data_IF_458798086059
#
_entry.id   IF_458798086059
#
_cell.length_a   1.000
_cell.length_b   1.000
_cell.length_c   1.000
_cell.angle_alpha   90.00
_cell.angle_beta   90.00
_cell.angle_gamma   90.00
#
_symmetry.space_group_name_H-M   'P 1'
#
loop_
_entity.id
_entity.type
_entity.pdbx_description
1 polymer ?
#
# COMPACT_ATOMS: atom_id res chain seq x y z
N UNK A 1 4.97 -4.15 5.23
CA UNK A 1 4.76 -5.15 4.83
C UNK A 1 4.03 -6.60 6.09
N UNK A 2 4.85 -6.81 6.92
CA UNK A 2 3.81 -7.32 7.74
C UNK A 2 2.72 -7.07 8.32
N UNK A 3 2.78 -6.07 8.70
CA UNK A 3 1.25 -5.28 8.64
C UNK A 3 -0.09 -5.42 7.94
N UNK A 4 -0.02 -5.35 6.55
CA UNK A 4 -0.42 -5.68 5.26
C UNK A 4 -1.10 -7.17 5.18
N UNK A 5 0.41 -7.86 5.37
CA UNK A 5 -0.32 -9.80 5.17
C UNK A 5 -0.88 -10.18 6.81
N UNK A 6 -1.02 -9.23 8.05
CA UNK A 6 -1.58 -9.63 9.09
C UNK A 6 -3.15 -8.61 8.57
N UNK A 7 -3.28 -7.99 7.97
CA UNK A 7 -4.56 -7.66 7.45
C UNK A 7 -5.32 -8.64 7.01
N UNK A 8 -4.74 -9.31 5.75
CA UNK A 8 -5.31 -10.16 4.77
C UNK A 8 -5.87 -11.53 5.97
N UNK A 9 -4.57 -11.95 6.71
CA UNK A 9 -5.27 -12.83 7.83
C UNK A 9 -6.23 -12.62 8.17
N UNK A 10 -6.24 -11.21 8.93
CA UNK A 10 -7.48 -11.03 9.67
C UNK A 10 -8.85 -11.26 8.73
N UNK A 11 -8.57 -10.94 7.57
CA UNK A 11 -9.76 -11.17 6.32
C UNK A 11 -9.84 -12.48 5.94
N UNK A 12 -9.27 -13.29 6.63
CA UNK A 12 -9.62 -15.07 6.15
C UNK A 12 -8.46 -15.44 5.34
N UNK A 13 -7.54 -14.84 5.02
CA UNK A 13 -6.12 -15.16 4.01
C UNK A 13 -5.47 -16.08 4.95
N UNK A 14 -5.32 -17.38 4.48
CA UNK A 14 -4.38 -18.44 5.18
C UNK A 14 -2.51 -17.91 4.24
N UNK A 15 -1.83 -18.21 5.15
CA UNK A 15 -0.34 -18.08 5.01
C UNK A 15 0.05 -18.65 3.55
N UNK A 16 -0.44 -19.84 3.62
CA UNK A 16 -0.64 -20.81 2.51
C UNK A 16 -1.71 -20.66 1.15
N UNK A 17 -2.49 -19.63 1.19
CA UNK A 17 -3.16 -19.37 0.16
C UNK A 17 -2.29 -18.56 -0.90
N UNK A 18 -2.74 -19.11 -2.56
CA UNK A 18 -1.82 -18.73 -3.67
C UNK A 18 -2.52 -17.42 -4.30
N UNK A 19 -1.44 -16.21 -4.51
CA UNK A 19 -1.37 -15.54 -5.20
C UNK A 19 -0.91 -15.55 -6.82
N UNK A 20 -1.31 -14.55 -7.46
CA UNK A 20 -0.14 -14.39 -8.65
C UNK A 20 0.68 -13.71 -8.38
N UNK A 21 2.50 -13.76 -8.76
CA UNK A 21 3.27 -12.98 -8.50
C UNK A 21 3.62 -12.37 -9.94
N UNK A 22 2.79 -11.45 -10.13
CA UNK A 22 2.70 -10.76 -11.27
C UNK A 22 2.83 -9.00 -11.38
N UNK A 23 3.20 -8.18 -12.04
CA UNK A 23 3.25 -6.66 -12.05
C UNK A 23 1.07 -6.29 -11.74
N UNK A 24 1.21 -5.32 -10.78
CA UNK A 24 0.21 -4.49 -10.32
C UNK A 24 0.03 -3.36 -10.51
N UNK A 25 -0.67 -2.32 -11.63
CA UNK A 25 -0.71 -1.61 -11.77
C UNK A 25 -1.77 -0.57 -10.75
N UNK A 26 -1.41 0.34 -10.62
CA UNK A 26 -2.91 1.18 -9.97
C UNK A 26 -3.24 2.86 -10.88
N UNK A 27 -4.07 2.81 -10.80
CA UNK A 27 -4.61 4.03 -11.74
C UNK A 27 -4.80 5.22 -10.62
N UNK A 28 -4.10 6.42 -10.83
CA UNK A 28 -4.38 7.63 -9.94
C UNK A 28 -4.55 8.66 -11.16
N UNK A 29 -5.66 9.09 -11.27
CA UNK A 29 -6.31 10.57 -12.11
C UNK A 29 -5.49 9.80 -13.36
N UNK A 30 -4.93 11.31 -13.89
CA UNK A 30 -4.53 10.95 -15.63
C UNK A 30 -3.72 10.15 -15.67
N UNK A 31 -2.95 9.48 -14.37
CA UNK A 31 -1.45 8.54 -14.51
C UNK A 31 -1.71 7.44 -13.93
N UNK A 32 -0.72 6.44 -14.38
CA UNK A 32 -0.68 4.80 -13.80
C UNK A 32 0.57 4.58 -13.47
N UNK A 33 0.66 3.79 -12.38
CA UNK A 33 1.90 3.58 -11.44
C UNK A 33 2.26 1.79 -11.28
N UNK A 34 2.82 1.31 -11.85
CA UNK A 34 3.23 0.01 -11.76
C UNK A 34 4.72 -0.19 -10.79
N UNK A 35 4.49 -0.86 -9.28
CA UNK A 35 5.66 -0.73 -8.57
C UNK A 35 7.06 -2.02 -9.25
N UNK A 36 7.85 -1.73 -9.44
CA UNK A 36 9.00 -2.80 -9.88
C UNK A 36 8.67 -3.67 -8.38
N UNK A 37 9.07 -4.73 -9.04
CA UNK A 37 9.80 -6.03 -8.20
C UNK A 37 11.67 -6.30 -8.45
N UNK A 38 12.15 -6.03 -7.27
CA UNK A 38 13.63 -6.79 -7.50
C UNK A 38 13.75 -7.91 -6.76
N UNK A 39 12.39 -8.88 -6.46
CA UNK A 39 12.42 -10.62 -6.29
C UNK A 39 12.97 -11.04 -7.45
N UNK A 40 12.80 -12.55 -7.06
CA UNK A 40 13.73 -13.65 -7.69
C UNK A 40 12.82 -13.80 -9.15
N UNK A 41 13.38 -13.43 -10.10
CA UNK A 41 12.47 -13.85 -11.43
C UNK A 41 12.70 -14.93 -12.07
N UNK A 42 12.78 -15.65 -11.35
CA UNK A 42 12.20 -17.00 -12.08
C UNK A 42 10.92 -17.60 -11.12
N UNK A 43 10.62 -16.52 -10.33
CA UNK A 43 8.87 -16.86 -9.19
C UNK A 43 8.17 -15.84 -9.86
N UNK A 44 8.51 -14.69 -11.06
CA UNK A 44 7.59 -14.20 -11.89
C UNK A 44 6.60 -14.91 -13.08
N UNK A 45 5.23 -14.17 -12.72
CA UNK A 45 3.99 -15.01 -13.29
C UNK A 45 3.44 -15.98 -12.88
N UNK A 46 4.68 -16.99 -11.78
CA UNK A 46 3.63 -18.09 -11.33
C UNK A 46 2.98 -17.66 -9.60
N UNK A 47 2.03 -18.44 -9.40
CA UNK A 47 1.80 -18.50 -7.94
C UNK A 47 2.11 -18.96 -6.84
N UNK A 48 2.59 -17.94 -6.12
CA UNK A 48 3.21 -18.04 -4.88
C UNK A 48 2.47 -18.10 -3.65
N UNK A 49 2.35 -18.59 -2.57
CA UNK A 49 2.01 -18.30 -1.23
C UNK A 49 2.40 -16.83 -0.49
N UNK A 50 1.34 -16.63 -0.10
CA UNK A 50 1.07 -15.37 1.02
C UNK A 50 2.60 -15.71 2.06
N UNK A 51 2.97 -16.68 2.69
CA UNK A 51 3.75 -16.81 3.28
C UNK A 51 5.12 -17.01 2.48
N UNK A 52 5.42 -17.41 1.10
CA UNK A 52 6.82 -17.00 0.72
C UNK A 52 6.67 -15.79 0.30
N UNK A 53 5.89 -14.44 -0.43
CA UNK A 53 5.50 -13.54 -0.49
C UNK A 53 6.14 -12.70 0.86
N UNK A 54 5.77 -12.96 1.55
CA UNK A 54 6.30 -12.11 3.23
C UNK A 54 8.02 -12.62 3.15
N UNK A 55 8.07 -13.62 3.24
CA UNK A 55 9.56 -14.51 3.25
C UNK A 55 10.50 -13.84 2.20
N UNK A 56 9.84 -13.74 1.25
CA UNK A 56 11.16 -13.15 0.00
C UNK A 56 11.00 -11.58 -0.23
N UNK A 57 10.08 -10.49 0.39
CA UNK A 57 9.88 -9.49 0.41
C UNK A 57 8.88 -8.75 -0.94
N UNK A 58 8.51 -9.81 -1.28
CA UNK A 58 7.98 -9.52 -2.96
C UNK A 58 6.91 -8.39 -2.91
N UNK A 59 7.45 -7.76 -4.05
CA UNK A 59 6.66 -6.41 -4.04
C UNK A 59 5.77 -6.86 -4.68
N UNK A 60 5.67 -7.22 -6.53
CA UNK A 60 4.66 -7.57 -7.02
C UNK A 60 3.16 -8.53 -5.74
N UNK A 61 3.47 -9.34 -4.90
CA UNK A 61 2.38 -9.93 -4.15
C UNK A 61 1.93 -8.88 -2.74
N UNK A 62 2.71 -7.97 -2.48
CA UNK A 62 2.44 -6.84 -1.28
C UNK A 62 1.47 -5.85 -2.33
N UNK A 63 1.64 -5.84 -3.65
CA UNK A 63 0.69 -4.58 -4.22
C UNK A 63 -0.20 -5.85 -4.71
N UNK A 64 -0.43 -6.76 -4.49
CA UNK A 64 -1.88 -7.62 -5.44
C UNK A 64 -2.59 -7.44 -3.64
N UNK A 65 -2.48 -7.76 -2.76
CA UNK A 65 -2.67 -7.51 -1.43
C UNK A 65 -3.55 -6.19 -1.41
N UNK A 66 -2.12 -5.01 -1.85
CA UNK A 66 -2.95 -3.50 -1.31
C UNK A 66 -4.46 -3.72 -2.33
N UNK A 67 -4.03 -3.98 -3.50
CA UNK A 67 -5.53 -4.04 -4.59
C UNK A 67 -7.04 -5.06 -3.94
N UNK A 68 -6.89 -5.67 -2.53
CA UNK A 68 -7.97 -6.01 -1.62
C UNK A 68 -8.24 -5.47 -1.01
N UNK A 69 -7.69 -4.43 -0.84
CA UNK A 69 -8.25 -3.36 0.69
C UNK A 69 -8.30 -2.17 0.60
N UNK A 70 -9.55 -1.55 1.05
CA UNK A 70 -9.15 0.12 0.77
C UNK A 70 -8.17 0.84 1.69
N UNK A 71 -7.71 1.66 0.94
CA UNK A 71 -6.50 2.68 1.69
C UNK A 71 -6.54 2.90 2.93
N UNK A 72 -7.77 2.83 3.78
CA UNK A 72 -8.04 3.09 5.33
C UNK A 72 -7.68 2.16 5.79
N UNK A 73 -7.70 0.98 5.74
CA UNK A 73 -7.81 -0.38 6.37
C UNK A 73 -6.22 -0.60 5.86
N UNK A 74 -5.80 -0.55 5.32
CA UNK A 74 -4.04 -0.22 4.52
C UNK A 74 -2.93 0.16 5.94
N UNK A 75 -3.80 1.64 6.20
CA UNK A 75 -2.84 2.40 7.15
C UNK A 75 -3.60 2.26 8.48
N UNK A 76 -4.04 1.28 8.70
CA UNK A 76 -4.69 1.35 10.18
C UNK A 76 -5.68 1.98 10.28
N UNK A 77 -6.38 2.99 9.82
CA UNK A 77 -7.05 4.23 10.00
C UNK A 77 -7.89 4.12 11.72
N UNK A 78 -8.28 2.82 11.88
CA UNK A 78 -9.07 2.75 13.24
C UNK A 78 -8.17 2.96 14.65
N UNK A 79 -7.07 2.46 14.73
CA UNK A 79 -6.12 1.89 15.40
C UNK A 79 -5.49 3.51 15.31
N UNK A 80 -4.78 3.82 14.47
CA UNK A 80 -3.97 5.80 13.96
C UNK A 80 -5.83 6.51 14.81
N UNK A 81 -6.54 6.18 14.80
CA UNK A 81 -7.63 7.49 15.49
C UNK A 81 -8.16 7.18 16.84
N UNK A 82 -8.01 5.86 17.13
CA UNK A 82 -8.05 5.33 18.53
C UNK A 82 -7.06 5.99 19.50
N UNK A 83 -5.79 5.74 19.27
CA UNK A 83 -4.10 6.77 19.67
C UNK A 83 -4.48 7.98 19.56
N UNK A 84 -5.42 8.97 19.18
CA UNK A 84 -5.67 10.49 18.77
C UNK A 84 -4.56 10.86 17.60
N UNK A 85 -3.64 10.43 16.77
CA UNK A 85 -3.11 10.19 15.23
C UNK A 85 -4.41 10.51 14.55
N UNK A 86 -3.74 11.56 13.52
CA UNK A 86 -4.42 11.88 12.15
C UNK A 86 -3.90 11.01 10.87
N UNK A 87 -4.67 10.64 10.11
CA UNK A 87 -4.80 10.17 8.91
C UNK A 87 -5.12 10.81 7.99
N UNK A 88 -3.78 10.96 6.47
CA UNK A 88 -4.32 11.92 5.22
C UNK A 88 -4.04 10.99 4.35
N UNK A 89 -4.66 10.71 3.56
CA UNK A 89 -4.67 10.00 2.15
C UNK A 89 -4.58 11.12 1.34
N UNK A 90 -3.45 10.60 0.84
CA UNK A 90 -3.20 11.36 -0.62
C UNK A 90 -3.32 10.42 -1.93
N UNK A 91 -2.93 11.80 -3.01
CA UNK A 91 -3.34 10.94 -4.02
C UNK A 91 -1.39 10.86 -4.34
N UNK A 92 -1.75 9.55 -5.55
CA UNK A 92 -0.10 8.69 -5.84
C UNK A 92 0.84 10.31 -5.99
N UNK A 93 1.70 10.45 -5.36
CA UNK A 93 2.63 11.54 -5.62
C UNK A 93 3.89 10.52 -6.49
N UNK A 94 4.28 11.03 -7.84
CA UNK A 94 5.39 9.97 -8.53
C UNK A 94 6.51 10.50 -8.17
N UNK A 95 7.34 10.05 -7.72
CA UNK A 95 8.75 10.27 -7.44
C UNK A 95 8.99 10.99 -6.49
N UNK A 96 8.10 11.39 -4.98
CA UNK A 96 8.82 11.94 -3.80
C UNK A 96 9.47 10.89 -2.87
N UNK A 97 10.52 10.99 -2.58
CA UNK A 97 10.85 10.77 -0.94
C UNK A 97 9.34 11.18 0.06
N UNK A 98 9.83 9.79 1.28
CA UNK A 98 8.70 10.37 2.11
C UNK A 98 9.02 11.70 2.82
N UNK A 99 10.20 12.06 2.87
CA UNK A 99 10.86 13.67 2.99
C UNK A 99 10.46 14.58 2.31
N UNK A 100 10.68 14.57 0.85
CA UNK A 100 9.99 15.31 -0.09
C UNK A 100 8.45 15.16 -0.06
N UNK A 101 7.71 14.59 0.56
CA UNK A 101 6.34 14.34 0.81
C UNK A 101 5.77 15.33 2.10
N UNK A 102 6.84 14.67 2.99
CA UNK A 102 6.39 15.67 4.21
C UNK A 102 7.00 17.27 3.95
N UNK A 103 7.50 17.78 3.22
CA UNK A 103 8.07 18.97 3.02
C UNK A 103 6.96 19.65 1.82
N UNK A 104 6.38 19.02 0.95
CA UNK A 104 5.28 19.30 0.10
C UNK A 104 3.59 19.33 0.92
N UNK A 105 3.57 18.62 2.12
CA UNK A 105 2.67 18.79 2.85
C UNK A 105 2.89 20.25 3.91
N UNK A 106 4.02 20.00 4.54
CA UNK A 106 3.71 21.38 5.62
C UNK A 106 4.02 22.56 4.87
N UNK A 107 4.63 22.53 2.76
CA UNK A 107 4.41 24.33 2.42
C UNK A 107 2.85 24.17 1.51
N UNK A 108 1.84 23.41 2.00
CA UNK A 108 0.59 23.75 1.81
C UNK A 108 -0.30 24.79 2.32
N UNK A 109 -0.62 25.99 2.11
CA UNK A 109 -1.26 26.63 3.09
C UNK A 109 -2.61 25.90 3.82
N UNK A 110 -2.84 26.16 4.90
CA UNK A 110 -4.58 25.29 5.20
C UNK A 110 -5.41 26.01 4.65
N UNK A 111 -6.46 25.37 4.47
CA UNK A 111 -7.18 25.83 3.43
C UNK A 111 -7.80 26.84 4.68
N UNK A 112 -7.92 27.98 4.58
CA UNK A 112 -8.75 28.81 5.24
C UNK A 112 -10.23 28.04 5.63
N UNK A 113 -10.78 27.90 6.79
CA UNK A 113 -12.07 27.71 7.20
C UNK A 113 -13.06 29.17 6.60
N UNK A 114 -13.42 29.31 5.61
CA UNK A 114 -14.29 29.84 5.58
C UNK A 114 -15.40 30.01 6.35
N UNK A 115 -15.56 30.72 7.09
CA UNK A 115 -16.76 31.14 8.39
C UNK A 115 -17.59 31.78 7.31
N UNK A 116 -18.94 31.20 7.46
CA UNK A 116 -20.38 32.30 6.80
C UNK A 116 -21.18 31.89 8.49
#
# INVERSE_FOLDING_TARGET
KPFLYTLAMQDGYSPCYKVPNVPQTFKDNDSTWTPASSGRKEFWGKMVTLKWGLANSENYVSAWLIKQFNPEEVVGYDLVKARGGQVIIIDLIKGLSTTGIINKLSSRPEKRKKNK
#
